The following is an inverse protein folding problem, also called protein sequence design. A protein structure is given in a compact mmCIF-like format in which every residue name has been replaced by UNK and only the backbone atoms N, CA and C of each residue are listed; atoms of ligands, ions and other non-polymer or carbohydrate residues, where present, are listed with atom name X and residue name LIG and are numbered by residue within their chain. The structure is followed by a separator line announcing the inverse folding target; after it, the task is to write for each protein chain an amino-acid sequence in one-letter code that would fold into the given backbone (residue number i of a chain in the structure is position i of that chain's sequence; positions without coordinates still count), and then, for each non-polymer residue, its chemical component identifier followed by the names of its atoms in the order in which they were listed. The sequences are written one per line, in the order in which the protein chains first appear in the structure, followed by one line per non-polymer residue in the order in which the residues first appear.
data_IF_427352884376
#
_entry.id   IF_427352884376
#
_cell.length_a   1.000
_cell.length_b   1.000
_cell.length_c   1.000
_cell.angle_alpha   90.00
_cell.angle_beta   90.00
_cell.angle_gamma   90.00
#
_symmetry.space_group_name_H-M   'P 1'
#
loop_
_entity.id
_entity.type
_entity.pdbx_description
1 polymer ?
#
# COMPACT_ATOMS: atom_id res chain seq x y z
N UNK A 1 9.17 -53.56 -27.22
CA UNK A 1 9.40 -53.75 -25.81
C UNK A 1 10.95 -53.08 -25.72
N UNK A 2 10.90 -51.64 -25.07
CA UNK A 2 10.98 -51.58 -23.37
C UNK A 2 12.86 -52.20 -23.50
N UNK A 3 13.41 -51.56 -23.04
CA UNK A 3 13.55 -49.83 -21.63
C UNK A 3 14.55 -48.95 -22.38
N UNK A 4 14.09 -48.16 -22.77
CA UNK A 4 14.67 -46.79 -22.33
C UNK A 4 14.68 -46.45 -20.71
N UNK A 5 15.98 -47.00 -19.99
CA UNK A 5 16.25 -46.72 -18.26
C UNK A 5 16.43 -45.07 -18.48
N UNK A 6 15.23 -44.16 -18.37
CA UNK A 6 15.99 -42.84 -18.16
C UNK A 6 16.68 -42.95 -16.59
N UNK A 7 17.68 -42.67 -16.59
CA UNK A 7 18.53 -41.80 -15.66
C UNK A 7 18.31 -40.79 -15.82
N UNK A 8 17.41 -40.73 -15.13
CA UNK A 8 17.16 -38.93 -14.37
C UNK A 8 18.15 -38.49 -14.37
N UNK A 9 18.71 -37.50 -14.68
CA UNK A 9 19.78 -36.52 -14.56
C UNK A 9 19.81 -36.14 -12.80
N UNK A 10 21.07 -36.52 -12.43
CA UNK A 10 20.97 -36.28 -11.00
C UNK A 10 20.80 -34.82 -10.69
N UNK A 11 19.85 -33.98 -10.54
CA UNK A 11 20.09 -32.86 -10.42
C UNK A 11 20.69 -32.52 -9.29
N UNK A 12 21.39 -31.05 -9.11
CA UNK A 12 22.78 -30.68 -8.57
C UNK A 12 22.12 -31.02 -6.37
N UNK A 13 23.22 -32.31 -6.14
CA UNK A 13 22.42 -33.04 -4.94
C UNK A 13 22.72 -31.36 -3.67
N UNK A 14 23.42 -30.54 -4.17
CA UNK A 14 23.73 -29.18 -3.02
C UNK A 14 22.37 -28.54 -3.16
N UNK A 15 21.47 -28.83 -4.30
CA UNK A 15 20.13 -28.14 -4.00
C UNK A 15 19.40 -28.75 -2.84
N UNK A 16 19.96 -29.98 -2.07
CA UNK A 16 18.67 -30.74 -1.93
C UNK A 16 19.30 -30.31 0.11
N UNK A 17 20.47 -29.71 0.61
CA UNK A 17 21.15 -29.38 1.33
C UNK A 17 20.89 -28.16 2.09
N UNK A 18 20.28 -27.95 2.87
CA UNK A 18 19.72 -26.93 3.60
C UNK A 18 20.25 -26.48 5.10
N UNK A 19 20.65 -25.83 5.79
CA UNK A 19 20.76 -24.87 6.88
C UNK A 19 19.74 -24.89 7.82
N UNK A 20 19.78 -25.31 8.60
CA UNK A 20 18.55 -25.11 10.06
C UNK A 20 19.03 -25.91 10.87
N UNK A 21 19.20 -24.51 12.10
CA UNK A 21 20.14 -24.42 13.42
C UNK A 21 21.57 -24.42 13.54
N UNK A 22 21.99 -24.03 12.07
CA UNK A 22 23.62 -23.73 11.49
C UNK A 22 24.10 -25.71 11.46
N UNK A 23 23.16 -26.11 11.11
CA UNK A 23 23.80 -27.54 10.88
C UNK A 23 23.18 -27.88 8.94
N UNK A 24 24.12 -28.36 8.71
CA UNK A 24 23.95 -28.45 6.72
C UNK A 24 22.37 -29.76 6.99
N UNK A 25 21.62 -29.86 6.80
CA UNK A 25 20.90 -31.26 6.75
C UNK A 25 19.69 -31.38 5.14
N UNK A 26 19.22 -32.35 5.07
CA UNK A 26 18.78 -32.65 3.94
C UNK A 26 17.16 -33.23 4.67
N UNK A 27 16.42 -33.22 3.87
CA UNK A 27 14.97 -33.71 3.81
C UNK A 27 15.13 -35.01 4.01
N UNK A 28 14.37 -35.71 4.54
CA UNK A 28 13.71 -37.24 4.36
C UNK A 28 12.88 -37.59 2.98
N UNK A 29 12.15 -36.63 2.41
CA UNK A 29 11.58 -36.70 1.52
C UNK A 29 12.66 -36.39 0.20
N UNK A 30 13.73 -35.83 0.03
CA UNK A 30 14.63 -35.55 -0.76
C UNK A 30 15.28 -36.79 -0.87
N UNK A 31 16.15 -36.78 0.48
CA UNK A 31 17.06 -38.76 0.68
C UNK A 31 16.38 -39.64 0.05
N UNK A 32 14.46 -40.12 0.55
CA UNK A 32 14.51 -40.69 -0.49
C UNK A 32 14.18 -41.04 -1.74
N UNK A 33 13.83 -39.85 -2.67
CA UNK A 33 13.76 -39.39 -3.98
C UNK A 33 14.58 -39.85 -4.45
N UNK A 34 16.25 -39.34 -3.90
CA UNK A 34 17.53 -39.86 -4.53
C UNK A 34 17.97 -41.07 -4.18
N UNK A 35 17.37 -41.96 -3.00
CA UNK A 35 17.33 -43.22 -3.12
C UNK A 35 17.18 -44.32 -4.17
N UNK A 36 15.37 -43.61 -4.62
CA UNK A 36 14.52 -44.33 -5.26
C UNK A 36 13.80 -44.97 -4.08
N UNK A 37 13.18 -44.51 -3.48
CA UNK A 37 12.44 -45.26 -1.93
C UNK A 37 11.72 -44.43 -1.79
N UNK A 38 10.12 -45.02 -1.40
CA UNK A 38 9.48 -43.93 -0.61
C UNK A 38 9.84 -43.53 1.00
N UNK A 39 9.42 -42.71 0.77
CA UNK A 39 9.69 -41.50 2.54
C UNK A 39 9.51 -42.38 3.45
N UNK A 40 7.96 -43.18 3.39
CA UNK A 40 7.42 -43.55 4.29
C UNK A 40 8.35 -45.05 4.86
N UNK A 41 9.10 -45.61 4.00
CA UNK A 41 10.21 -46.71 3.84
C UNK A 41 11.12 -46.50 4.28
N UNK A 42 11.93 -44.99 4.01
CA UNK A 42 12.70 -44.95 4.44
C UNK A 42 12.79 -44.40 6.42
N UNK A 43 11.99 -43.83 6.19
CA UNK A 43 11.71 -43.68 7.83
C UNK A 43 11.47 -45.33 8.34
N UNK A 44 10.59 -45.98 8.10
CA UNK A 44 10.15 -47.26 8.99
C UNK A 44 12.35 -47.93 8.92
N UNK A 45 12.49 -47.65 7.90
CA UNK A 45 13.99 -48.46 7.86
C UNK A 45 15.04 -47.61 8.75
N UNK A 46 14.73 -46.33 9.40
CA UNK A 46 15.34 -45.80 10.64
C UNK A 46 14.57 -45.81 11.59
N UNK A 47 13.71 -46.01 11.75
CA UNK A 47 12.82 -46.37 12.66
C UNK A 47 13.09 -48.02 13.60
N UNK A 48 13.54 -48.92 12.63
CA UNK A 48 13.84 -50.25 13.21
C UNK A 48 15.49 -50.34 13.54
N UNK A 49 16.16 -48.91 13.10
CA UNK A 49 17.26 -49.04 13.59
C UNK A 49 17.66 -47.78 14.41
N UNK A 50 16.73 -47.18 15.15
CA UNK A 50 16.94 -45.80 15.57
C UNK A 50 18.14 -45.77 16.89
N UNK A 51 18.33 -47.01 17.15
CA UNK A 51 20.08 -47.14 18.08
C UNK A 51 21.11 -45.86 17.32
N UNK A 52 21.02 -46.57 15.67
CA UNK A 52 22.18 -45.86 15.08
C UNK A 52 21.60 -44.09 14.79
N UNK A 53 20.13 -44.05 15.16
CA UNK A 53 19.96 -42.24 14.74
C UNK A 53 19.69 -41.71 16.00
N UNK A 54 20.79 -41.28 16.80
CA UNK A 54 20.52 -39.83 17.79
C UNK A 54 19.80 -39.08 17.59
N UNK A 55 19.29 -38.58 17.75
CA UNK A 55 18.86 -36.84 17.89
C UNK A 55 19.47 -36.06 17.02
N UNK A 56 20.89 -35.62 17.04
CA UNK A 56 21.76 -34.99 16.38
C UNK A 56 22.42 -35.24 15.13
N UNK A 57 21.77 -36.55 14.84
CA UNK A 57 21.87 -37.41 13.48
C UNK A 57 20.67 -37.24 12.66
N UNK A 58 19.46 -36.83 13.22
CA UNK A 58 17.86 -36.99 13.21
C UNK A 58 16.90 -36.58 13.91
N UNK A 59 16.38 -35.45 13.29
CA UNK A 59 15.85 -34.50 14.69
C UNK A 59 14.32 -34.34 13.55
N UNK A 60 13.36 -34.28 13.93
CA UNK A 60 12.04 -33.50 13.47
C UNK A 60 12.19 -32.06 13.69
N UNK A 61 11.57 -30.94 12.43
CA UNK A 61 11.45 -29.45 12.44
C UNK A 61 10.43 -28.98 13.67
N UNK A 62 10.54 -27.72 14.10
CA UNK A 62 9.17 -27.25 14.24
C UNK A 62 8.52 -26.69 13.20
N UNK A 63 7.35 -26.63 13.56
CA UNK A 63 6.21 -26.04 12.35
C UNK A 63 6.54 -24.19 12.19
N UNK A 64 7.48 -23.96 13.03
CA UNK A 64 8.01 -22.39 12.54
C UNK A 64 8.92 -22.76 11.47
N UNK A 65 9.72 -23.45 11.47
CA UNK A 65 11.11 -24.16 10.79
C UNK A 65 10.43 -24.86 9.46
N UNK A 66 9.75 -25.45 9.18
CA UNK A 66 9.02 -25.88 8.38
C UNK A 66 8.61 -24.89 7.49
N UNK A 67 7.81 -23.98 8.09
CA UNK A 67 7.03 -23.03 7.56
C UNK A 67 8.10 -21.68 6.29
N UNK A 68 9.08 -21.70 7.30
CA UNK A 68 9.91 -21.15 6.81
C UNK A 68 10.71 -21.81 5.91
N UNK A 69 11.15 -22.94 5.93
CA UNK A 69 11.77 -23.46 4.49
C UNK A 69 11.03 -23.66 3.13
N UNK A 70 9.62 -23.58 3.69
CA UNK A 70 8.24 -23.94 2.46
C UNK A 70 8.39 -22.53 1.57
N UNK A 71 8.26 -21.36 2.73
CA UNK A 71 8.30 -20.53 1.87
C UNK A 71 9.32 -19.65 0.96
N UNK A 72 10.51 -20.46 1.52
CA UNK A 72 11.76 -20.31 0.76
C UNK A 72 11.92 -21.16 -0.22
N UNK A 73 11.65 -22.34 -0.30
CA UNK A 73 11.36 -22.68 -1.94
C UNK A 73 10.24 -22.49 -2.64
N UNK A 74 9.34 -21.38 -2.03
CA UNK A 74 8.20 -21.54 -2.90
C UNK A 74 8.50 -20.28 -3.44
N UNK A 75 9.13 -19.25 -2.76
CA UNK A 75 9.95 -18.05 -3.45
C UNK A 75 10.67 -18.39 -4.36
N UNK A 76 11.91 -19.59 -4.19
CA UNK A 76 12.87 -19.60 -5.51
C UNK A 76 12.45 -20.89 -6.38
N UNK A 77 11.19 -21.40 -6.37
CA UNK A 77 10.32 -21.85 -7.42
C UNK A 77 9.89 -20.50 -8.53
N UNK A 78 9.08 -19.59 -7.85
CA UNK A 78 8.53 -18.92 -8.37
C UNK A 78 9.35 -17.42 -9.04
N UNK A 79 10.77 -17.82 -8.88
CA UNK A 79 11.76 -16.74 -9.55
C UNK A 79 11.70 -17.23 -11.03
N UNK A 80 11.89 -18.63 -11.76
CA UNK A 80 11.90 -18.85 -12.87
C UNK A 80 9.95 -18.92 -13.62
N UNK A 81 9.45 -18.55 -12.80
CA UNK A 81 7.71 -17.92 -13.78
C UNK A 81 7.64 -16.87 -13.99
N UNK A 82 7.46 -15.99 -15.17
CA UNK A 82 7.04 -14.45 -15.33
C UNK A 82 6.06 -14.30 -14.26
N UNK A 83 6.16 -12.67 -14.05
CA UNK A 83 5.29 -12.11 -13.15
C UNK A 83 4.10 -12.15 -13.47
N UNK A 84 3.60 -12.88 -14.45
CA UNK A 84 1.78 -12.72 -15.25
C UNK A 84 1.33 -13.55 -14.06
N UNK A 85 0.76 -13.02 -12.79
CA UNK A 85 -0.16 -12.77 -12.32
C UNK A 85 -0.19 -12.45 -10.51
N UNK A 86 -0.50 -11.06 -10.63
CA UNK A 86 -0.39 -10.27 -9.40
C UNK A 86 -1.61 -10.69 -8.82
N UNK A 87 -2.34 -11.97 -8.41
CA UNK A 87 -3.39 -11.93 -7.43
C UNK A 87 -3.40 -11.91 -5.83
N UNK A 88 -2.56 -10.55 -5.94
CA UNK A 88 -3.31 -10.08 -4.46
C UNK A 88 -4.90 -10.61 -4.09
N UNK A 89 -4.68 -10.84 -2.30
CA UNK A 89 -5.48 -10.73 -1.92
C UNK A 89 -6.18 -12.76 -1.37
N UNK A 90 -5.17 -13.21 -0.31
CA UNK A 90 -6.30 -14.04 0.23
C UNK A 90 -6.58 -14.86 -0.14
N UNK A 91 -5.83 -16.24 -0.39
CA UNK A 91 -6.28 -17.56 -0.43
C UNK A 91 -5.08 -18.41 0.22
N UNK A 92 -5.20 -18.83 1.79
CA UNK A 92 -5.39 -19.99 2.07
C UNK A 92 -5.91 -20.60 1.84
N UNK A 93 -6.12 -21.63 0.89
CA UNK A 93 -6.72 -22.72 0.65
C UNK A 93 -6.35 -22.58 -1.15
N UNK A 94 -5.28 -23.46 -1.47
CA UNK A 94 -5.56 -24.44 -2.31
C UNK A 94 -4.25 -25.17 -2.72
N UNK A 95 -3.76 -26.27 -1.82
CA UNK A 95 -3.34 -27.22 -2.24
C UNK A 95 -3.64 -28.71 -1.58
N UNK A 96 -4.41 -28.85 -1.53
CA UNK A 96 -5.15 -30.31 -0.71
C UNK A 96 -4.23 -31.59 -1.13
N UNK A 97 -3.29 -31.49 -0.70
CA UNK A 97 -2.50 -32.64 -0.91
C UNK A 97 -0.49 -32.15 -0.08
N UNK A 98 -0.60 -31.26 0.71
CA UNK A 98 0.49 -30.94 1.39
C UNK A 98 1.02 -32.20 2.56
N UNK A 99 1.74 -32.72 3.02
CA UNK A 99 2.43 -33.55 3.51
C UNK A 99 1.81 -33.21 5.08
N UNK A 100 1.07 -34.06 5.68
CA UNK A 100 0.08 -33.83 6.77
C UNK A 100 1.28 -34.22 7.90
N UNK A 101 2.73 -34.11 8.04
CA UNK A 101 3.35 -34.53 8.87
C UNK A 101 4.75 -33.47 8.96
N UNK A 102 4.94 -33.34 9.71
CA UNK A 102 6.18 -32.44 9.57
C UNK A 102 7.61 -33.41 9.30
N UNK A 103 8.39 -33.37 8.55
CA UNK A 103 9.46 -33.93 7.83
C UNK A 103 10.79 -34.14 9.30
N UNK A 104 11.43 -35.14 8.89
CA UNK A 104 12.30 -35.73 9.24
C UNK A 104 13.64 -34.68 8.44
N UNK A 105 14.88 -34.48 9.08
CA UNK A 105 15.90 -33.86 8.86
C UNK A 105 17.27 -35.08 8.95
N UNK A 106 18.15 -35.02 8.18
CA UNK A 106 19.38 -35.96 8.29
C UNK A 106 20.08 -34.89 7.89
N UNK A 107 21.41 -35.05 8.83
CA UNK A 107 22.64 -34.19 9.16
C UNK A 107 23.58 -35.52 8.13
N UNK A 108 24.96 -34.71 7.82
CA UNK A 108 26.17 -35.56 6.84
C UNK A 108 26.18 -37.15 8.13
N UNK A 109 26.16 -36.90 9.06
CA UNK A 109 26.35 -38.26 9.40
C UNK A 109 25.15 -39.20 10.23
N UNK A 110 23.48 -38.47 9.82
CA UNK A 110 22.31 -39.16 9.93
C UNK A 110 22.48 -39.77 8.35
N UNK A 111 23.44 -38.91 7.37
CA UNK A 111 23.05 -39.56 5.85
C UNK A 111 24.38 -40.98 6.19
N UNK A 112 25.16 -40.58 6.76
CA UNK A 112 26.48 -41.77 6.76
C UNK A 112 25.72 -43.48 7.57
N UNK A 113 24.89 -42.70 8.49
CA UNK A 113 23.94 -44.16 8.91
C UNK A 113 23.14 -44.75 8.21
N UNK A 114 22.46 -43.97 7.55
CA UNK A 114 21.49 -44.37 6.22
C UNK A 114 22.42 -44.99 4.86
N UNK A 115 23.42 -44.84 4.91
CA UNK A 115 24.44 -46.12 3.92
C UNK A 115 24.84 -47.22 4.51
N UNK A 116 24.92 -47.27 6.09
CA UNK A 116 24.66 -48.53 6.72
C UNK A 116 23.32 -49.57 7.06
N UNK A 117 22.40 -48.35 6.20
CA UNK A 117 21.07 -49.38 6.47
C UNK A 117 20.43 -49.79 5.03
N UNK A 118 20.97 -48.95 4.07
CA UNK A 118 20.05 -49.24 2.61
C UNK A 118 21.65 -49.58 1.90
N UNK A 119 20.90 -50.83 1.66
CA UNK A 119 22.06 -51.79 0.85
C UNK A 119 22.16 -51.99 -0.36
N UNK A 120 21.56 -50.96 -1.29
CA UNK A 120 21.46 -51.01 -2.84
C UNK A 120 22.43 -50.51 -3.14
N UNK A 121 23.06 -51.06 -4.85
CA UNK A 121 24.09 -50.92 -5.33
C UNK A 121 23.61 -49.27 -5.37
N UNK A 122 22.79 -48.95 -5.90
CA UNK A 122 22.16 -47.50 -6.06
C UNK A 122 22.11 -46.12 -4.82
N UNK A 123 21.48 -47.01 -3.50
CA UNK A 123 21.81 -46.39 -2.41
C UNK A 123 23.49 -45.81 -1.85
N UNK A 124 24.28 -47.21 -2.13
CA UNK A 124 25.73 -46.65 -1.96
C UNK A 124 25.94 -45.63 -2.46
N UNK A 125 26.07 -45.60 -3.77
CA UNK A 125 26.57 -44.85 -4.69
C UNK A 125 25.99 -43.35 -4.74
N UNK A 126 24.57 -43.29 -4.12
CA UNK A 126 23.87 -41.76 -3.78
C UNK A 126 24.59 -41.41 -2.24
N UNK A 127 24.69 -42.36 -1.72
CA UNK A 127 24.94 -41.56 -0.47
C UNK A 127 26.66 -41.01 -0.42
N UNK A 128 27.82 -42.21 -1.48
CA UNK A 128 29.32 -41.41 -1.84
C UNK A 128 28.29 -39.94 -2.26
N UNK A 129 28.02 -39.95 -3.02
CA UNK A 129 27.87 -38.53 -3.57
C UNK A 129 27.36 -37.23 -2.69
N UNK A 130 26.21 -38.11 -1.84
CA UNK A 130 26.01 -37.03 -1.31
C UNK A 130 26.89 -36.75 0.29
N UNK A 131 27.34 -37.27 0.69
CA UNK A 131 28.44 -37.11 1.69
C UNK A 131 29.30 -36.52 0.92
N UNK A 132 30.15 -36.71 -0.37
CA UNK A 132 31.24 -35.47 -1.21
C UNK A 132 30.52 -34.18 -1.17
N UNK A 133 28.96 -34.25 -1.58
CA UNK A 133 28.21 -32.69 -1.36
C UNK A 133 28.28 -32.02 -0.29
N UNK A 134 28.43 -32.97 0.99
CA UNK A 134 28.19 -31.91 1.97
C UNK A 134 29.55 -31.67 2.61
N UNK A 135 30.89 -32.79 2.28
CA UNK A 135 32.12 -31.89 2.31
C UNK A 135 32.68 -30.49 1.25
N UNK A 136 32.49 -30.94 0.26
CA UNK A 136 31.99 -29.85 -0.67
C UNK A 136 31.67 -28.46 -0.24
N UNK A 137 30.90 -28.43 0.47
CA UNK A 137 30.14 -27.37 1.25
C UNK A 137 30.61 -26.92 2.15
N UNK A 138 31.29 -27.64 3.06
CA UNK A 138 31.90 -26.95 4.29
C UNK A 138 33.22 -26.87 4.28
N UNK A 139 33.73 -26.99 3.30
CA UNK A 139 34.99 -26.47 2.63
C UNK A 139 34.50 -24.84 2.09
N UNK A 140 33.32 -24.73 1.18
CA UNK A 140 33.34 -23.53 0.60
C UNK A 140 32.99 -22.79 1.38
N UNK A 141 31.91 -23.52 2.55
CA UNK A 141 31.56 -22.26 3.92
C UNK A 141 32.63 -21.91 4.73
N UNK A 142 33.36 -22.50 4.82
CA UNK A 142 34.84 -22.15 5.69
C UNK A 142 36.01 -21.28 4.62
N UNK A 143 35.86 -21.09 3.71
CA UNK A 143 36.85 -20.79 2.65
C UNK A 143 36.28 -19.56 2.76
N UNK A 144 35.33 -19.31 2.37
CA UNK A 144 34.40 -17.87 1.71
C UNK A 144 33.75 -17.50 3.06
N UNK A 145 34.45 -17.73 4.56
CA UNK A 145 33.54 -17.37 5.32
C UNK A 145 33.38 -15.42 5.81
N UNK A 146 35.07 -15.15 5.57
CA UNK A 146 34.98 -13.51 5.51
C UNK A 146 33.97 -12.76 4.09
N UNK A 147 33.52 -13.22 3.51
CA UNK A 147 32.57 -13.16 2.35
C UNK A 147 31.15 -12.87 2.73
N UNK A 148 31.19 -13.83 3.59
CA UNK A 148 29.53 -13.83 4.24
C UNK A 148 29.20 -13.15 5.04
N UNK A 149 30.48 -12.77 6.06
CA UNK A 149 30.21 -11.70 6.61
C UNK A 149 30.45 -10.49 6.28
N UNK A 150 30.93 -10.14 5.10
CA UNK A 150 30.49 -8.98 4.41
C UNK A 150 29.16 -8.49 4.04
N UNK A 151 28.76 -9.51 3.34
CA UNK A 151 27.47 -9.99 2.76
C UNK A 151 26.25 -9.37 3.88
N UNK A 152 26.76 -9.44 4.70
CA UNK A 152 25.71 -9.73 6.24
C UNK A 152 25.94 -8.57 6.64
N UNK A 153 26.85 -7.71 6.56
CA UNK A 153 26.66 -6.13 7.16
C UNK A 153 26.02 -5.40 5.92
N UNK A 154 26.54 -5.51 4.43
CA UNK A 154 25.69 -4.94 3.80
C UNK A 154 24.60 -4.95 3.74
N UNK A 155 24.06 -5.94 4.34
CA UNK A 155 22.23 -6.64 4.29
C UNK A 155 21.87 -5.67 5.09
N UNK A 156 22.19 -5.71 6.47
CA UNK A 156 21.79 -5.13 7.58
C UNK A 156 21.69 -3.18 6.98
N UNK A 157 23.17 -2.85 6.16
CA UNK A 157 23.34 -1.78 6.42
C UNK A 157 21.95 -1.46 5.25
N UNK A 158 21.77 -2.26 4.12
CA UNK A 158 20.59 -1.80 3.06
C UNK A 158 19.29 -2.14 3.85
N UNK A 159 18.74 -3.20 4.85
CA UNK A 159 17.55 -2.78 5.64
C UNK A 159 17.84 -1.52 6.48
N UNK A 160 18.55 -0.80 7.10
CA UNK A 160 18.72 0.37 7.82
C UNK A 160 18.40 1.57 6.77
N UNK A 161 18.99 1.24 5.85
CA UNK A 161 18.83 2.53 5.07
C UNK A 161 17.40 2.68 4.03
N UNK A 162 16.45 1.39 4.11
CA UNK A 162 15.22 1.35 3.77
C UNK A 162 14.14 1.93 5.02
N UNK A 163 14.57 1.32 6.48
CA UNK A 163 13.85 2.14 7.56
C UNK A 163 13.78 3.12 7.60
N UNK A 164 15.45 4.00 7.04
CA UNK A 164 15.50 5.45 7.24
C UNK A 164 14.69 5.83 6.32
N UNK A 165 14.51 5.60 5.16
CA UNK A 165 13.61 5.89 3.89
C UNK A 165 12.30 6.19 4.14
N UNK A 166 11.76 5.06 4.59
CA UNK A 166 10.30 4.92 5.11
C UNK A 166 10.02 6.15 5.87
N UNK A 167 10.56 6.25 7.28
CA UNK A 167 10.17 7.36 8.13
C UNK A 167 10.65 8.98 7.85
N UNK A 168 11.59 9.21 6.25
CA UNK A 168 11.35 9.92 5.84
C UNK A 168 10.48 10.59 5.09
N UNK A 169 9.55 9.60 4.59
CA UNK A 169 8.67 9.17 3.39
C UNK A 169 7.29 9.87 4.18
N UNK A 170 7.25 9.39 5.20
CA UNK A 170 6.09 9.24 6.67
C UNK A 170 6.75 10.69 6.39
N UNK A 171 7.11 11.51 7.40
CA UNK A 171 7.41 12.88 7.37
C UNK A 171 7.02 13.79 6.16
N UNK A 172 7.57 13.24 5.06
CA UNK A 172 6.81 14.41 4.06
C UNK A 172 5.69 13.99 3.74
N UNK A 173 5.09 13.16 4.02
CA UNK A 173 3.93 13.03 3.92
C UNK A 173 2.96 13.42 5.17
N UNK A 174 3.30 13.53 5.90
CA UNK A 174 2.82 14.07 7.63
C UNK A 174 2.83 15.44 6.97
N UNK A 175 4.06 15.85 6.60
CA UNK A 175 4.08 17.53 5.87
C UNK A 175 3.05 17.97 4.68
N UNK A 176 2.90 16.93 3.93
CA UNK A 176 1.62 17.28 2.81
C UNK A 176 0.29 16.99 3.06
N UNK A 177 0.41 16.15 4.16
CA UNK A 177 -1.63 15.92 4.89
C UNK A 177 -2.13 16.95 6.41
N UNK A 178 -0.43 17.91 6.46
CA UNK A 178 -0.80 18.93 7.46
C UNK A 178 -1.85 19.92 6.78
N UNK A 179 -3.56 19.44 6.86
CA UNK A 179 -4.59 20.19 6.35
C UNK A 179 -4.42 21.82 6.95
N UNK A 180 -4.06 22.59 7.42
CA UNK A 180 -3.21 23.62 7.97
C UNK A 180 -2.64 24.70 6.68
N UNK A 181 -2.64 24.38 5.33
CA UNK A 181 -2.68 24.47 4.38
C UNK A 181 -4.05 24.72 3.83
N UNK A 182 -4.62 25.47 4.12
CA UNK A 182 -5.88 25.88 3.66
C UNK A 182 -5.49 26.33 2.32
N UNK A 183 -5.54 25.38 1.08
CA UNK A 183 -5.07 25.60 -0.17
C UNK A 183 -5.79 27.26 -0.47
N UNK A 184 -4.41 28.04 -0.59
CA UNK A 184 -4.57 29.54 -0.57
C UNK A 184 -5.16 29.42 -2.54
N UNK A 185 -5.06 28.52 -3.14
CA UNK A 185 -5.56 28.74 -4.71
C UNK A 185 -5.96 27.15 -5.08
N UNK A 186 -6.75 26.58 -5.83
CA UNK A 186 -6.93 25.36 -5.96
C UNK A 186 -7.62 25.30 -7.44
N UNK A 187 -7.93 24.03 -8.46
CA UNK A 187 -8.53 24.09 -9.79
C UNK A 187 -9.41 22.99 -9.22
N UNK A 188 -10.57 23.56 -9.60
CA UNK A 188 -11.59 21.87 -9.91
C UNK A 188 -11.98 21.55 -11.47
N UNK A 189 -11.62 20.25 -11.50
CA UNK A 189 -11.37 19.54 -12.94
C UNK A 189 -13.07 19.69 -13.32
N UNK A 190 -13.60 18.93 -14.43
CA UNK A 190 -14.64 18.68 -15.17
C UNK A 190 -15.63 17.47 -14.97
N UNK A 191 -17.01 17.83 -14.27
CA UNK A 191 -17.91 16.77 -13.73
C UNK A 191 -17.19 16.90 -12.18
N UNK A 192 -16.41 17.53 -11.52
CA UNK A 192 -16.37 17.69 -10.16
C UNK A 192 -16.98 18.30 -9.25
N UNK A 193 -18.37 18.21 -9.59
CA UNK A 193 -19.74 19.13 -9.45
C UNK A 193 -19.69 19.11 -8.12
N UNK A 194 -19.76 18.06 -7.16
CA UNK A 194 -20.38 17.41 -6.10
C UNK A 194 -18.46 17.98 -4.69
N UNK A 195 -17.73 17.83 -5.45
CA UNK A 195 -16.55 18.50 -4.72
C UNK A 195 -16.21 19.52 -4.69
N UNK A 196 -16.64 20.21 -5.56
CA UNK A 196 -16.87 21.85 -6.08
C UNK A 196 -18.28 22.34 -4.68
N UNK A 197 -19.24 21.66 -5.51
CA UNK A 197 -20.05 22.03 -4.05
C UNK A 197 -19.83 22.35 -3.00
N UNK A 198 -19.07 21.17 -2.38
CA UNK A 198 -18.86 21.23 -0.90
C UNK A 198 -18.03 21.60 -0.30
N UNK A 199 -17.02 22.04 -1.12
CA UNK A 199 -15.73 22.99 -0.96
C UNK A 199 -16.58 24.43 -0.33
N UNK A 200 -17.72 24.82 -1.44
CA UNK A 200 -17.98 26.07 -1.20
C UNK A 200 -19.39 25.86 -0.23
N UNK A 201 -19.78 24.79 0.37
CA UNK A 201 -20.84 24.07 1.28
C UNK A 201 -19.78 24.60 2.46
N UNK A 202 -18.68 24.42 2.75
CA UNK A 202 -18.10 24.09 3.96
C UNK A 202 -17.41 25.83 4.04
N UNK A 203 -17.10 26.31 3.09
CA UNK A 203 -17.16 27.99 3.02
C UNK A 203 -17.92 28.42 4.03
N UNK A 204 -19.44 28.25 3.48
CA UNK A 204 -20.26 29.20 3.84
C UNK A 204 -20.69 28.58 5.01
N UNK A 205 -20.35 27.84 5.51
CA UNK A 205 -20.65 26.96 7.14
C UNK A 205 -19.74 27.68 8.25
N UNK A 206 -18.27 28.09 7.64
CA UNK A 206 -17.63 28.79 8.66
C UNK A 206 -17.89 30.09 8.78
N UNK A 207 -18.42 30.13 8.25
CA UNK A 207 -19.18 32.09 8.08
C UNK A 207 -19.70 32.20 9.43
N UNK A 208 -19.60 33.32 10.27
CA UNK A 208 -19.93 33.76 11.95
C UNK A 208 -20.33 34.61 11.86
N UNK A 209 -20.01 35.94 10.79
CA UNK A 209 -20.97 37.52 11.07
C UNK A 209 -21.45 37.39 10.06
N UNK A 210 -21.06 37.35 8.92
CA UNK A 210 -21.08 38.04 7.38
C UNK A 210 -20.70 37.49 6.22
N UNK A 211 -21.59 37.31 4.79
CA UNK A 211 -21.16 36.83 3.39
C UNK A 211 -21.32 38.33 2.79
N UNK A 212 -20.79 38.17 2.17
CA UNK A 212 -20.91 39.23 0.71
C UNK A 212 -20.38 38.68 -0.69
N UNK A 213 -21.40 38.56 -1.33
CA UNK A 213 -21.29 37.41 -2.96
C UNK A 213 -21.25 38.62 -3.95
N UNK A 214 -20.35 38.39 -4.20
CA UNK A 214 -20.24 39.26 -6.03
C UNK A 214 -20.27 38.05 -6.94
N UNK A 215 -21.27 38.03 -7.40
CA UNK A 215 -21.35 37.40 -8.67
C UNK A 215 -22.63 38.00 -9.70
N UNK A 216 -22.25 37.98 -11.17
CA UNK A 216 -22.96 38.65 -12.47
C UNK A 216 -23.98 37.46 -12.62
N UNK A 217 -24.21 36.20 -12.05
CA UNK A 217 -24.95 35.33 -12.75
C UNK A 217 -25.74 34.70 -11.76
N UNK A 218 -26.57 35.12 -10.87
CA UNK A 218 -26.91 34.64 -9.81
C UNK A 218 -28.45 33.87 -10.30
N UNK A 219 -28.42 32.75 -9.71
CA UNK A 219 -30.14 31.97 -9.45
C UNK A 219 -30.46 31.46 -8.24
N UNK A 220 -31.65 30.33 -8.45
CA UNK A 220 -31.85 30.00 -7.63
C UNK A 220 -31.20 28.83 -6.70
N UNK A 221 -30.85 28.29 -7.62
CA UNK A 221 -29.59 27.53 -7.10
C UNK A 221 -28.67 27.89 -6.25
N UNK A 222 -27.98 29.13 -6.45
CA UNK A 222 -27.07 29.69 -5.48
C UNK A 222 -28.18 30.00 -4.08
N UNK A 223 -29.38 30.62 -4.67
CA UNK A 223 -29.73 31.27 -3.00
C UNK A 223 -29.87 29.67 -2.19
N UNK A 224 -30.38 28.55 -2.31
CA UNK A 224 -30.97 27.14 -2.14
C UNK A 224 -29.32 26.52 -1.56
N UNK A 225 -28.04 27.11 -2.07
CA UNK A 225 -26.91 27.05 -1.34
C UNK A 225 -26.59 27.63 -0.26
N UNK A 226 -26.91 28.95 -0.07
CA UNK A 226 -26.62 29.40 1.34
C UNK A 226 -27.67 29.33 1.93
N UNK A 227 -28.70 28.66 2.10
CA UNK A 227 -29.65 27.78 2.94
C UNK A 227 -28.72 27.61 4.27
N UNK A 228 -27.47 26.99 3.84
CA UNK A 228 -26.42 26.31 4.95
C UNK A 228 -25.59 27.25 5.87
N UNK A 229 -26.04 28.42 6.00
CA UNK A 229 -25.44 29.26 6.44
C UNK A 229 -25.81 29.50 7.51
N UNK A 230 -25.50 29.57 8.95
CA UNK A 230 -25.73 29.91 10.37
C UNK A 230 -26.75 31.39 10.23
N UNK A 231 -27.70 30.74 11.04
CA UNK A 231 -29.12 31.45 11.05
C UNK A 231 -29.09 33.22 11.20
N UNK A 232 -27.66 33.47 11.96
CA UNK A 232 -27.37 35.04 12.39
C UNK A 232 -26.04 35.80 11.42
N UNK A 233 -25.96 35.01 10.30
CA UNK A 233 -25.05 35.69 9.36
C UNK A 233 -25.59 36.44 8.78
N UNK A 234 -25.09 37.68 8.24
CA UNK A 234 -25.47 38.60 7.17
C UNK A 234 -25.36 38.01 5.70
N UNK A 235 -26.49 37.91 4.88
CA UNK A 235 -26.01 37.53 3.60
C UNK A 235 -26.06 39.17 2.50
N UNK A 236 -25.34 39.19 2.07
CA UNK A 236 -25.04 40.78 1.14
C UNK A 236 -24.75 40.17 -0.64
N UNK A 237 -25.70 39.70 -1.07
CA UNK A 237 -25.80 39.90 -2.97
C UNK A 237 -25.55 41.00 -3.92
N UNK A 238 -24.18 41.07 -4.25
CA UNK A 238 -23.72 42.01 -5.09
C UNK A 238 -23.84 41.31 -6.41
N UNK A 239 -24.74 42.19 -7.46
CA UNK A 239 -24.80 41.53 -8.86
C UNK A 239 -25.34 42.76 -9.82
N UNK A 240 -24.78 42.14 -10.92
CA UNK A 240 -24.77 43.66 -11.80
C UNK A 240 -26.31 43.96 -12.38
N UNK A 241 -27.23 43.40 -12.36
CA UNK A 241 -28.55 43.94 -13.02
C UNK A 241 -29.44 42.81 -12.09
N UNK A 242 -30.34 43.69 -11.36
CA UNK A 242 -31.44 42.55 -10.93
C UNK A 242 -32.82 42.26 -11.68
N UNK A 243 -32.71 40.89 -12.29
CA UNK A 243 -33.93 41.02 -12.97
C UNK A 243 -35.26 40.67 -12.49
N UNK A 244 -36.42 40.83 -13.00
CA UNK A 244 -37.82 40.41 -12.55
C UNK A 244 -37.54 38.95 -11.31
N UNK A 245 -37.57 38.01 -12.35
CA UNK A 245 -37.55 36.71 -11.92
C UNK A 245 -36.72 36.93 -10.45
N UNK A 246 -35.18 37.23 -10.62
CA UNK A 246 -34.10 36.65 -9.35
C UNK A 246 -35.30 37.67 -8.41
N UNK A 247 -35.46 39.01 -8.23
CA UNK A 247 -36.08 39.57 -7.63
C UNK A 247 -37.58 38.89 -6.70
N UNK A 248 -38.19 38.37 -7.40
CA UNK A 248 -39.47 37.93 -7.23
C UNK A 248 -38.67 36.48 -6.07
N UNK A 249 -37.65 35.19 -6.96
CA UNK A 249 -36.84 34.81 -6.03
C UNK A 249 -36.76 35.04 -4.51
N UNK A 250 -35.81 36.10 -4.61
CA UNK A 250 -35.39 36.77 -3.20
C UNK A 250 -36.65 36.66 -2.27
N UNK A 251 -37.44 37.73 -3.10
CA UNK A 251 -38.57 37.80 -1.88
C UNK A 251 -39.25 36.73 -1.43
N UNK A 252 -39.39 35.39 -2.35
CA UNK A 252 -39.69 34.29 -1.93
C UNK A 252 -38.48 33.41 -0.91
N UNK A 253 -37.59 33.70 -1.22
CA UNK A 253 -36.57 32.99 -0.45
C UNK A 253 -36.89 33.43 1.29
N UNK A 254 -36.76 34.66 1.42
CA UNK A 254 -36.71 35.70 2.56
C UNK A 254 -38.05 35.61 3.35
N UNK A 255 -39.22 34.91 2.64
CA UNK A 255 -40.28 34.38 3.49
C UNK A 255 -40.22 33.27 4.55
N UNK A 256 -39.22 32.26 3.73
CA UNK A 256 -38.91 30.80 4.40
C UNK A 256 -37.85 30.68 5.29
N UNK A 257 -36.61 31.27 4.64
CA UNK A 257 -34.97 31.66 5.08
C UNK A 257 -34.97 32.78 5.83
N UNK A 258 -33.63 32.62 6.15
CA UNK A 258 -32.67 33.72 6.79
C UNK A 258 -32.96 35.02 5.66
N UNK A 259 -33.43 36.07 5.82
CA UNK A 259 -32.97 36.81 5.07
C UNK A 259 -31.79 37.12 4.25
N UNK A 260 -31.57 37.49 2.95
CA UNK A 260 -30.74 37.91 2.05
C UNK A 260 -30.93 39.43 1.13
N UNK A 261 -29.70 40.44 1.08
CA UNK A 261 -30.16 41.61 1.29
C UNK A 261 -29.50 41.16 -0.37
N UNK A 262 -29.87 42.07 -1.65
CA UNK A 262 -29.38 42.37 -3.03
C UNK A 262 -29.07 43.31 -3.07
N UNK A 263 -27.91 43.86 -4.15
CA UNK A 263 -27.76 45.18 -4.31
C UNK A 263 -27.35 45.12 -5.73
N UNK A 264 -27.68 46.00 -6.86
CA UNK A 264 -26.93 46.08 -8.18
C UNK A 264 -25.12 46.98 -7.69
N UNK A 265 -24.27 46.00 -8.65
CA UNK A 265 -23.15 46.59 -8.45
C UNK A 265 -22.62 46.28 -10.21
N UNK A 266 -22.41 47.54 -10.52
CA UNK A 266 -21.52 47.41 -11.95
C UNK A 266 -20.66 46.59 -12.12
N UNK A 267 -19.27 47.42 -11.10
CA UNK A 267 -17.97 47.37 -11.43
C UNK A 267 -17.32 46.76 -10.92
N UNK A 268 -17.81 45.19 -11.17
CA UNK A 268 -17.29 44.04 -10.78
C UNK A 268 -17.44 43.19 -11.79
N UNK A 269 -16.66 42.82 -12.80
CA UNK A 269 -16.58 41.34 -13.68
C UNK A 269 -15.84 40.02 -12.85
N UNK A 270 -15.55 40.46 -11.87
CA UNK A 270 -14.84 39.01 -11.45
C UNK A 270 -15.65 38.73 -10.24
N UNK A 271 -15.83 37.76 -9.36
CA UNK A 271 -16.84 36.44 -8.59
C UNK A 271 -16.04 36.61 -7.27
N UNK A 272 -16.56 37.13 -6.26
CA UNK A 272 -15.78 37.43 -5.37
C UNK A 272 -16.78 36.56 -3.85
N UNK A 273 -15.93 35.91 -3.08
CA UNK A 273 -17.18 35.59 -1.63
C UNK A 273 -16.45 36.16 -0.84
N UNK A 274 -16.59 36.77 0.07
CA UNK A 274 -15.78 37.45 0.99
C UNK A 274 -16.35 36.63 2.45
N UNK A 275 -15.95 36.77 3.38
CA UNK A 275 -16.23 35.54 4.89
C UNK A 275 -15.79 36.95 5.53
N UNK A 276 -16.94 37.22 6.77
CA UNK A 276 -16.36 37.90 8.09
C UNK A 276 -15.59 38.79 7.87
N UNK A 277 -15.88 39.63 7.11
CA UNK A 277 -15.03 40.68 6.32
C UNK A 277 -13.23 40.64 6.54
N UNK A 278 -12.59 39.37 6.53
CA UNK A 278 -11.56 38.95 6.95
C UNK A 278 -11.00 38.03 5.24
N UNK A 279 -11.48 37.07 5.03
CA UNK A 279 -11.59 36.31 4.25
C UNK A 279 -11.88 36.65 2.55
N UNK A 280 -11.09 36.60 1.35
CA UNK A 280 -11.72 36.74 0.14
C UNK A 280 -11.43 35.71 -0.35
N UNK A 281 -12.53 35.28 -1.53
CA UNK A 281 -11.93 34.25 -1.95
C UNK A 281 -12.83 34.40 -4.00
N UNK A 282 -11.53 34.29 -4.25
CA UNK A 282 -11.81 34.94 -5.74
C UNK A 282 -11.83 33.07 -6.72
N UNK A 283 -13.63 33.28 -7.57
CA UNK A 283 -13.75 32.38 -8.09
C UNK A 283 -14.10 32.55 -10.04
N UNK A 284 -13.08 31.60 -10.38
CA UNK A 284 -13.16 31.62 -11.96
C UNK A 284 -14.43 31.24 -12.63
N UNK A 285 -15.35 31.17 -12.00
CA UNK A 285 -16.67 30.78 -12.39
C UNK A 285 -18.00 31.28 -11.72
N UNK A 286 -19.10 31.23 -12.08
CA UNK A 286 -20.09 31.43 -11.11
C UNK A 286 -20.22 30.36 -10.27
N UNK A 287 -21.01 30.46 -9.29
CA UNK A 287 -21.19 29.70 -8.33
C UNK A 287 -22.55 28.85 -8.52
N UNK A 288 -23.39 29.18 -9.78
CA UNK A 288 -24.19 28.48 -10.50
C UNK A 288 -23.66 27.25 -11.38
N UNK A 289 -22.47 27.04 -11.68
CA UNK A 289 -21.71 26.34 -12.68
C UNK A 289 -20.51 25.69 -11.91
N UNK A 290 -20.54 25.47 -11.12
CA UNK A 290 -19.53 25.15 -9.47
C UNK A 290 -19.18 23.54 -10.72
N UNK A 291 -17.88 23.09 -10.78
CA UNK A 291 -17.88 21.60 -11.43
C UNK A 291 -18.08 21.36 -12.87
N UNK A 292 -19.10 22.06 -13.52
CA UNK A 292 -19.46 21.98 -14.71
C UNK A 292 -18.40 22.12 -15.46
N UNK A 293 -17.25 22.61 -15.27
CA UNK A 293 -16.21 23.25 -16.46
C UNK A 293 -15.06 23.43 -15.38
N UNK A 294 -13.90 23.44 -15.87
CA UNK A 294 -12.58 23.46 -15.08
C UNK A 294 -12.65 25.17 -14.61
N UNK A 295 -12.60 24.89 -13.48
CA UNK A 295 -12.69 26.40 -12.95
C UNK A 295 -11.63 26.33 -11.55
N UNK A 296 -10.38 27.68 -11.45
CA UNK A 296 -9.78 27.96 -10.76
C UNK A 296 -10.69 28.70 -9.03
N UNK A 297 -9.76 28.67 -7.99
CA UNK A 297 -10.31 29.40 -7.07
C UNK A 297 -8.83 30.04 -6.47
N UNK A 298 -9.06 31.02 -5.85
CA UNK A 298 -8.27 31.26 -4.41
C UNK A 298 -8.11 32.33 -3.86
N UNK A 299 -7.91 32.02 -2.40
CA UNK A 299 -8.08 33.13 -1.31
C UNK A 299 -7.01 33.88 -1.20
N UNK A 300 -7.28 35.19 -1.06
CA UNK A 300 -6.34 36.74 -1.35
C UNK A 300 -6.11 36.73 0.38
N UNK A 301 -5.12 36.92 0.27
CA UNK A 301 -4.07 37.39 1.60
C UNK A 301 -4.65 38.40 2.34
N UNK A 302 -4.17 38.66 3.45
CA UNK A 302 -4.81 39.99 4.13
C UNK A 302 -4.65 41.72 3.47
N UNK A 303 -4.08 41.80 2.61
CA UNK A 303 -4.30 42.57 1.73
C UNK A 303 -5.57 43.02 0.83
N UNK A 304 -6.54 42.06 0.81
CA UNK A 304 -7.92 42.16 0.29
C UNK A 304 -8.51 43.46 0.79
N UNK A 305 -8.19 43.82 2.20
CA UNK A 305 -8.48 45.38 2.54
C UNK A 305 -9.11 46.33 1.53
N UNK A 306 -7.96 46.64 0.46
CA UNK A 306 -8.36 47.31 -0.38
C UNK A 306 -10.22 46.96 -1.08
N UNK A 307 -10.24 46.15 -0.94
CA UNK A 307 -11.46 45.81 -1.95
C UNK A 307 -12.86 46.03 -0.70
N UNK A 308 -12.57 46.41 0.52
CA UNK A 308 -13.59 46.04 1.43
C UNK A 308 -13.75 47.91 1.42
N UNK A 309 -12.19 48.21 1.88
CA UNK A 309 -12.24 49.68 1.59
C UNK A 309 -13.20 50.15 0.50
N UNK A 310 -12.58 49.92 -0.61
CA UNK A 310 -13.54 50.68 -1.96
C UNK A 310 -15.69 50.54 -1.51
N UNK A 311 -15.70 48.72 -1.60
CA UNK A 311 -16.65 48.94 -1.14
C UNK A 311 -17.51 49.64 0.31
N UNK A 312 -16.74 49.84 1.69
CA UNK A 312 -17.27 50.19 2.48
C UNK A 312 -17.30 52.17 1.48
N UNK A 313 -16.31 52.81 0.86
CA UNK A 313 -16.39 54.50 0.10
C UNK A 313 -17.81 54.16 -0.29
N UNK A 314 -17.90 53.22 -0.85
CA UNK A 314 -19.58 52.84 -2.10
C UNK A 314 -20.89 53.06 -1.59
N UNK A 315 -20.54 52.94 -0.14
CA UNK A 315 -21.93 52.61 1.15
C UNK A 315 -22.43 51.42 0.65
N UNK A 316 -21.86 50.30 0.55
CA UNK A 316 -22.45 48.98 -0.13
C UNK A 316 -22.26 47.90 1.09
N UNK A 317 -21.36 48.36 2.06
CA UNK A 317 -20.90 46.71 3.00
C UNK A 317 -20.93 46.92 4.48
#
# INVERSE_FOLDING_TARGET
MNELSQVEKIDNIESYIFTIRGLQVMLDSDLAKLYGVESKRLNEQVKRNILRFPDHFRFQLTDEEYNCLRSQIATLKNQGKDLANLKSQIATSSLHGGRRTIPYVFTEQGVSMLSAVLKSDTAIEVSIKIIDSFVSMRKFLSTNSSLFNRLDNMEKSQLTYQIESDKKFDQIFNALEDKSIQNKQGVFFDGQIFDAYSFVSDLIRSAKTSIVLIDNYIDDTVLIHFTKRQKNVNFLILTKTISRSLSLDVKRYNKQYSPVNIKEFKDSHDRFLIIDKTQVYHFGASLKDLGKKWFAFSKMDKSSVTILNRLSEMGLV
#
